data_IF_288160184603
#
_entry.id   IF_288160184603
#
_cell.length_a   1.000
_cell.length_b   1.000
_cell.length_c   1.000
_cell.angle_alpha   90.00
_cell.angle_beta   90.00
_cell.angle_gamma   90.00
#
_symmetry.space_group_name_H-M   'P 1'
#
loop_
_entity.id
_entity.type
_entity.pdbx_description
1 polymer ?
#
# COMPACT_ATOMS: atom_id res chain seq x y z
N UNK A 1 0.77 18.43 6.48
CA UNK A 1 -0.28 17.68 6.07
C UNK A 1 0.17 17.00 4.47
N UNK A 2 -0.34 15.60 4.91
CA UNK A 2 0.38 14.70 3.96
C UNK A 2 -0.85 14.90 3.03
N UNK A 3 -0.67 13.74 1.27
CA UNK A 3 -1.64 13.53 0.52
C UNK A 3 -2.55 12.71 1.24
N UNK A 4 -3.99 12.31 0.46
CA UNK A 4 -5.06 11.62 0.98
C UNK A 4 -4.96 10.44 -0.17
N UNK A 5 -5.79 9.32 0.21
CA UNK A 5 -5.63 8.25 -0.74
C UNK A 5 -6.31 9.11 -2.00
N UNK A 6 -7.27 9.88 -1.78
CA UNK A 6 -8.26 10.60 -3.21
C UNK A 6 -6.73 11.19 -3.85
N UNK A 7 -6.54 11.98 -3.36
CA UNK A 7 -5.26 12.79 -3.84
C UNK A 7 -4.12 12.00 -4.98
N UNK A 8 -3.61 11.10 -4.27
CA UNK A 8 -2.86 10.29 -4.61
C UNK A 8 -3.60 9.37 -6.21
N UNK A 9 -4.79 8.69 -5.87
CA UNK A 9 -5.45 8.35 -7.00
C UNK A 9 -5.65 9.19 -8.01
N UNK A 10 -5.95 10.49 -7.66
CA UNK A 10 -6.46 11.28 -8.83
C UNK A 10 -5.10 11.78 -9.68
N UNK A 11 -4.02 11.76 -9.04
CA UNK A 11 -2.83 11.83 -9.26
C UNK A 11 -2.18 11.27 -10.27
N UNK A 12 -2.36 9.50 -10.16
CA UNK A 12 -2.17 8.44 -10.37
C UNK A 12 -2.70 8.50 -11.90
N UNK A 13 -4.01 8.64 -11.73
CA UNK A 13 -4.79 8.40 -12.86
C UNK A 13 -4.66 10.05 -13.94
N UNK A 14 -4.56 10.99 -13.57
CA UNK A 14 -3.71 12.42 -14.36
C UNK A 14 -2.37 11.72 -14.69
N UNK A 15 -1.33 11.42 -14.41
CA UNK A 15 -0.59 10.62 -14.52
C UNK A 15 -0.62 10.01 -15.73
N UNK A 16 -1.08 8.94 -15.42
CA UNK A 16 -1.74 7.89 -16.77
C UNK A 16 -2.33 8.85 -18.63
N UNK A 17 -3.36 9.55 -18.09
CA UNK A 17 -3.40 10.01 -18.95
C UNK A 17 -2.33 11.08 -19.70
N UNK A 18 -1.34 11.91 -18.51
CA UNK A 18 -0.84 11.87 -19.44
C UNK A 18 0.43 11.82 -20.35
N UNK A 19 0.65 10.44 -19.54
CA UNK A 19 1.51 9.35 -20.35
C UNK A 19 0.83 8.95 -21.54
N UNK A 20 -0.32 9.16 -21.82
CA UNK A 20 -1.56 8.31 -22.61
C UNK A 20 -1.55 6.54 -22.73
N UNK A 21 -1.67 5.94 -21.36
CA UNK A 21 -2.12 5.00 -20.68
C UNK A 21 -3.28 4.39 -20.16
N UNK A 22 -3.90 5.83 -20.10
CA UNK A 22 -4.97 5.34 -18.97
C UNK A 22 -5.87 4.84 -19.45
N UNK A 23 -5.67 4.15 -20.92
CA UNK A 23 -6.73 3.18 -21.56
C UNK A 23 -6.35 1.24 -21.06
N UNK A 24 -5.05 1.79 -20.50
CA UNK A 24 -4.55 0.75 -19.54
C UNK A 24 -4.24 0.73 -18.08
N UNK A 25 -4.37 1.66 -17.99
CA UNK A 25 -4.16 2.07 -16.44
C UNK A 25 -5.27 2.54 -15.57
N UNK A 26 -5.76 2.17 -14.51
CA UNK A 26 -6.43 2.89 -13.47
C UNK A 26 -6.08 3.22 -12.07
N UNK A 27 -6.20 3.68 -11.37
CA UNK A 27 -5.90 3.97 -9.86
C UNK A 27 -7.45 3.08 -9.16
N UNK A 28 -7.15 2.13 -8.02
CA UNK A 28 -8.27 2.23 -7.44
C UNK A 28 -8.12 2.18 -5.98
N UNK A 29 -9.25 2.97 -5.38
CA UNK A 29 -8.35 3.06 -4.24
C UNK A 29 -9.48 1.99 -3.09
N UNK A 30 -8.94 1.52 -1.94
CA UNK A 30 -9.33 0.51 -0.74
C UNK A 30 -9.22 1.60 0.36
N UNK A 31 -10.92 2.17 0.84
CA UNK A 31 -10.26 2.92 2.11
C UNK A 31 -10.86 1.66 3.23
N UNK A 32 -10.74 1.58 4.98
CA UNK A 32 -10.58 1.01 5.58
C UNK A 32 -9.96 -0.52 5.20
N UNK A 33 -9.04 -0.93 4.50
CA UNK A 33 -8.67 -2.34 3.98
C UNK A 33 -8.58 -3.27 4.97
N UNK A 34 -9.09 -4.38 4.71
CA UNK A 34 -8.77 -5.53 5.67
C UNK A 34 -7.23 -6.10 5.09
N UNK A 35 -6.49 -6.91 6.01
CA UNK A 35 -5.43 -7.70 5.73
C UNK A 35 -5.55 -8.60 4.66
N UNK A 36 -6.47 -9.52 4.88
CA UNK A 36 -6.89 -10.41 3.42
C UNK A 36 -7.36 -9.67 2.24
N UNK A 37 -7.87 -8.27 2.47
CA UNK A 37 -7.95 -7.24 0.94
C UNK A 37 -6.81 -7.28 0.64
N UNK A 38 -6.08 -6.84 1.42
CA UNK A 38 -4.46 -6.45 0.57
C UNK A 38 -3.73 -7.79 0.28
N UNK A 39 -3.88 -9.09 0.65
CA UNK A 39 -3.43 -10.00 0.55
C UNK A 39 -3.84 -10.36 -1.01
N UNK A 40 -5.31 -10.71 -1.28
CA UNK A 40 -5.69 -10.86 -2.04
C UNK A 40 -5.61 -9.66 -3.79
N UNK A 41 -5.24 -8.18 -3.25
CA UNK A 41 -4.30 -7.70 -4.15
C UNK A 41 -2.90 -8.11 -4.65
N UNK A 42 -2.07 -8.43 -3.78
CA UNK A 42 -0.96 -8.85 -3.49
C UNK A 42 -0.94 -10.51 -4.31
N UNK A 43 -1.90 -11.17 -4.41
CA UNK A 43 -2.08 -12.55 -4.90
C UNK A 43 -2.42 -12.46 -6.04
N UNK A 44 -3.09 -11.09 -7.05
CA UNK A 44 -3.16 -11.24 -8.12
C UNK A 44 -1.63 -10.20 -9.18
N UNK A 45 -0.08 -10.52 -8.48
CA UNK A 45 1.19 -9.90 -8.63
C UNK A 45 0.98 -8.16 -8.72
N UNK A 46 0.62 -7.62 -7.73
CA UNK A 46 0.46 -6.41 -7.83
C UNK A 46 0.90 -5.65 -6.67
N UNK A 47 2.02 -4.90 -7.04
CA UNK A 47 2.39 -4.28 -5.47
C UNK A 47 1.27 -2.92 -5.51
N UNK A 48 1.02 -2.50 -3.88
CA UNK A 48 0.50 -1.42 -3.62
C UNK A 48 0.71 -0.11 -2.97
N UNK A 49 0.15 0.92 -2.98
CA UNK A 49 0.94 2.18 -2.26
C UNK A 49 -0.09 1.73 -1.05
N UNK A 50 0.60 1.93 0.22
CA UNK A 50 0.28 1.74 1.57
C UNK A 50 0.17 3.27 1.63
N UNK A 51 -0.68 3.69 2.55
CA UNK A 51 -0.82 4.95 3.47
C UNK A 51 -0.86 4.42 5.04
N UNK A 52 -0.07 4.51 5.32
CA UNK A 52 0.27 4.48 6.98
C UNK A 52 0.03 5.98 8.05
N UNK A 53 -0.66 5.42 8.99
CA UNK A 53 -0.51 6.64 10.39
C UNK A 53 0.31 5.90 11.31
N UNK A 54 0.79 6.99 12.13
CA UNK A 54 1.26 6.96 13.58
C UNK A 54 2.23 5.96 13.47
N UNK A 55 2.66 5.84 12.31
CA UNK A 55 4.38 3.92 12.96
C UNK A 55 5.07 5.09 13.21
N UNK A 56 5.41 4.14 14.58
CA UNK A 56 6.61 4.88 15.33
C UNK A 56 8.15 5.58 14.69
N UNK A 57 8.06 5.06 13.85
CA UNK A 57 9.36 5.08 12.89
C UNK A 57 9.42 6.16 11.77
N UNK A 58 8.04 6.00 11.84
CA UNK A 58 7.73 6.43 9.93
C UNK A 58 6.45 7.67 9.99
N UNK A 59 5.84 7.64 10.97
CA UNK A 59 5.00 8.40 11.38
C UNK A 59 3.50 8.63 10.26
N UNK A 60 3.10 9.63 9.26
CA UNK A 60 2.41 9.34 8.34
C UNK A 60 2.88 9.32 7.32
N UNK A 61 2.78 8.31 6.30
CA UNK A 61 3.40 8.13 5.35
C UNK A 61 3.22 6.96 4.13
N UNK A 62 3.23 7.61 2.84
CA UNK A 62 2.69 6.60 1.48
C UNK A 62 4.09 5.49 1.55
N UNK A 63 3.73 4.24 1.25
CA UNK A 63 4.98 3.31 1.17
C UNK A 63 4.61 2.04 0.41
N UNK A 64 5.38 1.43 -0.54
CA UNK A 64 5.06 -0.01 -1.66
C UNK A 64 5.14 -1.13 -0.71
N UNK A 65 3.67 -1.52 -0.45
CA UNK A 65 3.87 -3.00 0.05
C UNK A 65 4.05 -4.22 -1.43
N UNK A 66 4.78 -4.58 -0.66
CA UNK A 66 4.49 -6.29 -2.24
C UNK A 66 4.83 -7.41 -1.96
N UNK A 67 4.19 -7.74 -0.78
CA UNK A 67 4.34 -8.94 -0.24
C UNK A 67 3.95 -9.16 1.15
N UNK A 68 3.42 -10.22 1.38
CA UNK A 68 3.14 -11.05 3.06
C UNK A 68 3.24 -11.96 3.82
N UNK A 69 3.31 -11.83 4.98
CA UNK A 69 3.56 -13.05 5.56
C UNK A 69 2.81 -12.85 7.18
N UNK A 70 2.41 -13.91 7.72
CA UNK A 70 2.08 -14.02 9.41
C UNK A 70 3.59 -14.74 10.15
N UNK A 71 3.67 -13.19 10.90
CA UNK A 71 4.37 -13.34 12.15
C UNK A 71 4.09 -14.35 13.32
N UNK A 72 4.36 -14.93 13.90
CA UNK A 72 4.20 -15.69 15.13
C UNK A 72 4.72 -15.10 16.41
N UNK A 73 4.52 -14.45 17.56
CA UNK A 73 5.16 -14.12 18.41
C UNK A 73 4.18 -14.73 19.79
N UNK A 74 5.05 -15.90 20.46
CA UNK A 74 4.05 -16.80 21.32
C UNK A 74 2.87 -17.18 20.83
N UNK A 75 1.41 -16.99 21.30
CA UNK A 75 0.26 -17.00 20.98
C UNK A 75 -0.57 -16.15 20.09
N UNK A 76 0.23 -15.23 19.81
CA UNK A 76 -0.18 -14.15 18.99
C UNK A 76 0.32 -14.25 17.31
N UNK A 77 -0.91 -14.26 16.31
CA UNK A 77 -0.53 -14.00 15.20
C UNK A 77 -0.29 -12.67 14.64
N UNK A 78 1.12 -11.86 14.14
CA UNK A 78 1.15 -10.44 13.24
C UNK A 78 0.86 -10.88 12.16
N UNK A 79 0.12 -9.41 11.52
CA UNK A 79 -0.38 -9.94 9.72
C UNK A 79 1.16 -8.43 9.31
N UNK A 80 1.63 -9.11 9.04
CA UNK A 80 3.22 -8.22 8.66
C UNK A 80 2.80 -8.26 6.82
N UNK A 81 3.59 -6.91 6.51
CA UNK A 81 3.70 -6.61 4.93
C UNK A 81 5.36 -6.62 4.73
N UNK A 82 5.65 -6.77 3.73
CA UNK A 82 7.16 -6.68 3.07
C UNK A 82 6.75 -5.51 1.95
N UNK A 83 7.99 -4.67 2.39
CA UNK A 83 7.27 -2.97 2.05
C UNK A 83 9.12 -2.21 1.14
N UNK A 84 8.77 -2.00 0.80
CA UNK A 84 9.61 -0.79 0.52
C UNK A 84 9.21 0.43 0.94
N UNK A 85 10.25 1.31 1.76
CA UNK A 85 9.85 2.38 2.78
C UNK A 85 9.33 3.99 1.84
N UNK A 86 10.14 3.53 0.46
CA UNK A 86 9.82 5.32 0.36
C UNK A 86 10.80 6.06 0.15
N UNK A 87 11.96 5.76 1.50
CA UNK A 87 13.40 6.18 1.99
C UNK A 87 14.56 5.23 0.84
N UNK A 88 14.24 4.63 0.27
CA UNK A 88 15.45 3.64 -0.67
C UNK A 88 15.61 2.56 0.01
N UNK A 89 14.66 2.02 0.98
CA UNK A 89 15.14 0.69 1.55
C UNK A 89 14.33 -0.02 1.28
N UNK A 90 14.33 -1.43 1.07
CA UNK A 90 13.74 -2.47 0.29
C UNK A 90 13.81 -3.80 1.93
N UNK A 91 13.04 -4.79 1.96
CA UNK A 91 12.93 -5.87 2.45
C UNK A 91 12.37 -5.47 4.10
N UNK A 92 11.42 -3.81 4.23
CA UNK A 92 11.39 -3.56 5.39
C UNK A 92 9.99 -4.10 5.92
N UNK A 93 9.94 -4.44 7.33
CA UNK A 93 8.47 -5.59 7.49
C UNK A 93 7.82 -4.12 8.42
N UNK A 94 6.50 -4.50 7.92
CA UNK A 94 5.38 -3.51 8.98
C UNK A 94 4.00 -4.48 9.35
N UNK A 95 3.28 -3.64 10.75
CA UNK A 95 2.51 -4.40 10.98
C UNK A 95 1.29 -4.01 10.37
N UNK A 96 0.53 -4.37 10.06
CA UNK A 96 -1.13 -4.19 9.31
C UNK A 96 -1.70 -3.14 9.73
N UNK A 97 -1.76 -3.49 10.90
CA UNK A 97 -2.19 -2.21 11.87
C UNK A 97 -1.89 -0.90 11.84
N UNK A 98 -0.89 -0.20 11.38
CA UNK A 98 -0.35 0.58 10.66
C UNK A 98 -1.65 1.26 9.63
N UNK A 99 -2.13 0.22 8.69
CA UNK A 99 -2.35 0.95 7.39
C UNK A 99 -3.85 1.35 7.48
N UNK A 100 -4.21 2.49 6.88
CA UNK A 100 -4.76 2.97 6.66
C UNK A 100 -6.06 2.85 5.38
N UNK A 101 -4.96 3.01 4.46
CA UNK A 101 -5.52 3.35 2.89
C UNK A 101 -4.40 2.35 1.83
N UNK A 102 -5.22 1.75 1.33
CA UNK A 102 -4.48 1.40 0.26
C UNK A 102 -5.01 1.98 -1.18
N UNK A 103 -3.65 2.38 -2.58
CA UNK A 103 -3.77 2.47 -3.78
C UNK A 103 -3.09 1.69 -4.58
N UNK A 104 -3.98 0.77 -5.51
CA UNK A 104 -3.47 -0.33 -6.33
C UNK A 104 -3.92 0.19 -8.00
N UNK A 105 -3.15 -0.08 -8.96
CA UNK A 105 -3.23 -0.19 -10.63
C UNK A 105 -3.86 -0.92 -11.05
N UNK A 106 -4.68 -0.64 -11.85
CA UNK A 106 -5.28 -2.29 -12.49
C UNK A 106 -4.92 -1.75 -14.08
N UNK A 107 -4.67 -3.32 -14.53
CA UNK A 107 -3.88 -2.86 -16.26
C UNK A 107 -5.05 -3.57 -17.08
#
# INVERSE_FOLDING_TARGET
HGSSAADLSSGADWYFAYRGINNQYHSIRMINPTYDGYRAIIDTNKPVMVLINSHPSYGDHWIVGYGYYYQTYGDAARRMLLINDGWGNNGRELDFNYVVNLVYFNA
#
